data_IF_254328831694
#
_entry.id   IF_254328831694
#
_cell.length_a   1.000
_cell.length_b   1.000
_cell.length_c   1.000
_cell.angle_alpha   90.00
_cell.angle_beta   90.00
_cell.angle_gamma   90.00
#
_symmetry.space_group_name_H-M   'P 1'
#
loop_
_entity.id
_entity.type
_entity.pdbx_description
1 polymer ?
#
# COMPACT_ATOMS: atom_id res chain seq x y z
N UNK A 1 34.88 4.48 27.90
CA UNK A 1 34.23 4.26 26.50
C UNK A 1 32.63 3.89 26.96
N UNK A 2 32.32 4.47 25.86
CA UNK A 2 30.45 4.08 26.03
C UNK A 2 30.13 3.36 24.86
N UNK A 3 29.40 2.47 26.03
CA UNK A 3 28.93 0.65 25.41
C UNK A 3 27.05 1.21 25.29
N UNK A 4 26.89 0.77 24.51
CA UNK A 4 25.14 0.82 23.58
C UNK A 4 24.44 -0.76 24.28
N UNK A 5 23.83 -0.95 24.60
CA UNK A 5 23.30 -2.70 25.26
C UNK A 5 21.31 -2.12 25.35
N UNK A 6 20.35 -2.85 24.66
CA UNK A 6 19.36 -3.24 24.45
C UNK A 6 18.69 -2.96 26.61
N UNK A 7 17.53 -2.31 26.63
CA UNK A 7 16.99 -2.40 28.07
C UNK A 7 16.54 -3.81 28.26
N UNK A 8 16.68 -4.51 29.35
CA UNK A 8 16.36 -5.27 29.78
C UNK A 8 16.51 -6.88 29.54
N UNK A 9 17.61 -6.34 28.57
CA UNK A 9 18.64 -7.54 28.10
C UNK A 9 19.12 -8.49 29.26
N UNK A 10 19.00 -9.47 29.00
CA UNK A 10 19.36 -10.79 30.02
C UNK A 10 20.96 -11.20 30.09
N UNK A 11 21.71 -11.82 30.95
CA UNK A 11 22.79 -12.51 30.72
C UNK A 11 24.04 -11.75 29.65
N UNK A 12 24.12 -10.17 30.02
CA UNK A 12 25.00 -9.45 29.35
C UNK A 12 26.31 -9.69 29.43
N UNK A 13 27.35 -10.07 29.05
CA UNK A 13 28.82 -10.06 29.30
C UNK A 13 29.48 -9.18 28.67
N UNK A 14 30.72 -8.36 29.25
CA UNK A 14 31.51 -7.13 29.12
C UNK A 14 33.00 -7.73 28.84
N UNK A 15 33.85 -7.17 27.58
CA UNK A 15 34.71 -7.97 27.68
C UNK A 15 35.59 -6.48 28.12
N UNK A 16 36.32 -5.98 29.39
CA UNK A 16 36.91 -5.29 29.68
C UNK A 16 38.18 -4.56 29.13
N UNK A 17 39.36 -4.04 29.53
CA UNK A 17 40.39 -3.76 29.69
C UNK A 17 41.12 -3.11 31.15
N UNK A 18 41.61 -3.79 32.03
CA UNK A 18 42.18 -3.32 33.37
C UNK A 18 43.43 -2.80 33.46
N UNK A 19 43.72 -1.58 32.97
CA UNK A 19 45.32 -0.54 32.89
C UNK A 19 45.80 -0.98 34.46
N UNK A 20 47.09 -1.43 33.92
CA UNK A 20 48.13 -1.26 35.53
C UNK A 20 48.63 0.62 35.62
N UNK A 21 48.23 0.34 37.08
CA UNK A 21 48.50 2.04 37.25
C UNK A 21 49.85 2.63 37.37
N UNK A 22 50.58 1.25 37.56
CA UNK A 22 52.09 1.42 37.96
C UNK A 22 52.93 1.32 36.52
N UNK A 23 52.25 0.77 35.66
CA UNK A 23 52.80 1.12 33.83
C UNK A 23 52.35 2.48 33.67
N UNK A 24 53.92 3.10 33.00
CA UNK A 24 53.95 3.93 32.04
C UNK A 24 53.98 3.88 30.63
N UNK A 25 53.53 2.71 30.46
CA UNK A 25 53.25 2.62 28.66
C UNK A 25 51.81 2.00 28.48
N UNK A 26 51.11 2.05 29.02
CA UNK A 26 49.98 1.47 29.36
C UNK A 26 49.63 -0.08 29.69
N UNK A 27 50.33 -0.70 30.06
CA UNK A 27 50.27 -1.99 29.92
C UNK A 27 49.31 -2.61 30.51
N UNK A 28 48.27 -3.76 30.59
CA UNK A 28 47.17 -3.94 30.96
C UNK A 28 47.61 -5.23 32.69
N UNK A 29 47.25 -4.72 33.32
CA UNK A 29 47.32 -5.49 34.47
C UNK A 29 46.28 -6.69 34.67
N UNK A 30 47.55 -8.03 34.79
CA UNK A 30 47.32 -8.97 34.69
C UNK A 30 47.20 -9.81 36.54
N UNK A 31 46.23 -10.79 36.42
CA UNK A 31 46.04 -11.59 37.71
C UNK A 31 45.24 -11.18 38.71
N UNK A 32 43.98 -10.69 38.16
CA UNK A 32 43.46 -10.08 38.93
C UNK A 32 42.08 -11.39 39.19
N UNK A 33 41.54 -11.99 40.16
CA UNK A 33 40.62 -12.58 40.37
C UNK A 33 39.22 -11.82 41.17
N UNK A 34 38.26 -12.54 41.08
CA UNK A 34 37.04 -11.83 41.58
C UNK A 34 36.92 -11.43 42.77
N UNK A 35 38.21 -12.01 44.26
CA UNK A 35 38.15 -11.93 45.47
C UNK A 35 39.30 -10.82 45.41
N UNK A 36 39.98 -10.32 44.45
CA UNK A 36 41.03 -9.39 44.60
C UNK A 36 40.87 -8.78 45.58
N UNK A 37 42.03 -8.32 47.05
CA UNK A 37 41.85 -7.21 48.06
C UNK A 37 41.67 -6.18 47.58
N UNK A 38 40.64 -5.65 48.15
CA UNK A 38 39.99 -4.23 47.76
C UNK A 38 39.15 -4.06 46.16
N UNK A 39 39.37 -4.84 45.48
CA UNK A 39 38.45 -5.38 43.82
C UNK A 39 36.98 -4.90 44.28
N UNK A 40 36.49 -3.58 44.23
CA UNK A 40 34.97 -3.75 43.80
C UNK A 40 34.66 -3.01 42.95
N UNK A 41 33.34 -3.81 42.52
CA UNK A 41 32.21 -2.97 41.43
C UNK A 41 31.55 -2.30 41.76
N UNK A 42 30.87 -1.15 41.20
CA UNK A 42 29.43 -0.11 41.39
C UNK A 42 29.27 0.12 40.44
N UNK A 43 27.66 0.52 40.33
CA UNK A 43 27.19 0.82 39.35
C UNK A 43 25.88 1.89 40.02
N UNK A 44 25.59 3.20 39.45
CA UNK A 44 24.60 3.93 39.68
C UNK A 44 23.85 4.01 38.22
N UNK A 45 22.39 3.93 38.73
CA UNK A 45 21.57 4.50 37.86
C UNK A 45 21.39 6.03 38.05
N UNK A 46 20.72 6.48 36.89
CA UNK A 46 20.50 7.98 36.92
C UNK A 46 19.22 8.06 38.86
N UNK A 47 19.73 9.13 39.26
CA UNK A 47 18.35 9.31 40.26
C UNK A 47 18.74 8.37 41.47
N UNK A 48 19.43 7.56 41.49
CA UNK A 48 19.49 6.38 42.13
C UNK A 48 20.97 6.30 43.14
N UNK A 49 21.22 5.61 44.43
CA UNK A 49 22.51 5.39 45.27
C UNK A 49 22.99 4.45 44.48
N UNK A 50 24.49 4.39 44.54
CA UNK A 50 25.21 3.46 43.86
C UNK A 50 24.92 2.29 44.80
N UNK A 51 24.89 1.23 43.89
CA UNK A 51 24.48 0.06 44.04
C UNK A 51 25.93 -1.09 44.25
N UNK A 52 25.82 -1.94 44.92
CA UNK A 52 27.42 -3.03 44.20
C UNK A 52 27.01 -4.45 43.23
N UNK A 53 27.37 -4.73 42.57
CA UNK A 53 27.74 -5.54 41.62
C UNK A 53 28.58 -6.68 42.63
N UNK A 54 28.05 -7.86 43.44
CA UNK A 54 28.93 -8.66 43.97
C UNK A 54 30.18 -9.08 42.93
N UNK A 55 30.95 -9.17 42.79
CA UNK A 55 32.06 -9.94 42.20
C UNK A 55 32.01 -11.70 42.85
N UNK A 56 31.75 -12.70 41.92
CA UNK A 56 31.81 -13.95 41.62
C UNK A 56 33.10 -14.58 40.46
N UNK A 57 33.20 -15.61 41.22
CA UNK A 57 34.05 -16.64 39.98
C UNK A 57 33.14 -17.08 38.82
N UNK A 58 34.31 -17.24 37.57
CA UNK A 58 33.90 -17.18 36.53
C UNK A 58 35.17 -18.13 35.68
N UNK A 59 34.61 -18.48 34.57
CA UNK A 59 35.16 -19.47 33.74
C UNK A 59 34.93 -18.25 32.06
N UNK A 60 36.29 -18.80 31.38
CA UNK A 60 36.43 -17.59 30.37
C UNK A 60 35.15 -18.20 29.23
N UNK A 61 35.16 -19.73 29.22
CA UNK A 61 34.09 -19.61 28.51
C UNK A 61 32.88 -20.15 29.32
N UNK A 62 32.46 -19.65 30.09
CA UNK A 62 31.51 -19.95 31.09
C UNK A 62 30.20 -19.82 30.54
N UNK A 63 29.32 -20.55 30.85
CA UNK A 63 28.05 -19.78 30.87
C UNK A 63 27.76 -18.29 32.15
N UNK A 64 26.93 -17.51 31.50
CA UNK A 64 26.81 -16.00 32.15
C UNK A 64 26.40 -16.44 33.53
N UNK A 65 26.89 -15.38 34.83
CA UNK A 65 26.81 -15.53 35.83
C UNK A 65 26.94 -13.81 36.82
N UNK A 66 25.87 -13.75 37.56
CA UNK A 66 25.84 -12.33 37.46
C UNK A 66 27.08 -12.25 38.44
N UNK A 67 27.93 -10.99 37.95
CA UNK A 67 29.28 -10.64 38.86
C UNK A 67 30.22 -11.45 38.24
N UNK A 68 30.04 -12.46 37.25
CA UNK A 68 31.24 -13.83 36.78
C UNK A 68 32.50 -12.35 36.59
N UNK A 69 33.70 -12.49 37.23
CA UNK A 69 34.50 -11.96 36.53
C UNK A 69 35.68 -13.20 36.81
N UNK A 70 36.90 -12.67 35.47
CA UNK A 70 37.68 -13.57 35.33
C UNK A 70 39.02 -12.69 34.23
N UNK A 71 39.93 -13.08 34.33
CA UNK A 71 40.81 -13.10 33.29
C UNK A 71 40.65 -13.41 31.94
N UNK A 72 41.28 -13.06 31.17
CA UNK A 72 41.27 -14.32 29.51
C UNK A 72 42.14 -14.61 29.45
N UNK A 73 43.42 -13.87 29.38
CA UNK A 73 44.83 -14.56 28.76
C UNK A 73 45.34 -13.85 28.89
N UNK A 74 46.47 -13.71 30.22
CA UNK A 74 47.35 -12.91 30.57
C UNK A 74 48.57 -12.88 29.76
N UNK A 75 48.86 -13.75 29.00
CA UNK A 75 50.15 -13.86 27.86
C UNK A 75 49.91 -12.46 26.58
N UNK A 76 48.71 -13.30 26.04
CA UNK A 76 48.60 -12.88 25.00
C UNK A 76 47.71 -11.59 24.71
N UNK A 77 46.56 -11.44 25.48
CA UNK A 77 45.56 -10.38 26.09
C UNK A 77 45.87 -9.77 27.72
N UNK A 78 47.28 -9.59 28.04
CA UNK A 78 47.16 -9.02 29.84
C UNK A 78 46.34 -7.81 29.18
N UNK A 79 46.01 -7.78 30.88
CA UNK A 79 44.86 -6.73 31.29
C UNK A 79 43.18 -7.22 30.42
N UNK A 80 42.83 -7.66 29.83
CA UNK A 80 41.48 -8.07 29.41
C UNK A 80 40.83 -9.32 29.99
N UNK A 81 39.25 -8.56 30.83
CA UNK A 81 39.21 -9.55 31.80
C UNK A 81 37.47 -9.63 30.96
N UNK A 82 36.61 -10.76 31.47
CA UNK A 82 35.18 -10.66 31.24
C UNK A 82 35.11 -10.08 32.43
N UNK A 83 33.57 -9.38 32.29
CA UNK A 83 32.67 -9.34 33.88
C UNK A 83 31.53 -9.56 32.93
N UNK A 84 30.41 -10.35 33.91
CA UNK A 84 29.48 -10.35 33.82
C UNK A 84 28.11 -9.53 34.45
N UNK A 85 27.75 -8.72 33.99
CA UNK A 85 26.55 -8.02 34.64
C UNK A 85 25.50 -8.59 35.11
N UNK A 86 24.77 -8.15 36.02
CA UNK A 86 23.59 -8.37 36.59
C UNK A 86 22.67 -7.93 36.14
N UNK A 87 21.58 -8.20 35.48
CA UNK A 87 20.36 -7.83 34.69
C UNK A 87 19.45 -6.28 35.32
N UNK A 88 19.86 -6.54 37.04
CA UNK A 88 19.60 -4.98 37.58
C UNK A 88 20.37 -3.47 37.08
N UNK A 89 21.45 -3.73 36.66
CA UNK A 89 22.60 -2.88 35.73
C UNK A 89 21.27 -2.77 34.28
N UNK A 90 21.10 -3.56 33.74
CA UNK A 90 20.68 -2.91 32.12
C UNK A 90 18.98 -3.30 32.39
N UNK A 91 18.62 -3.47 33.42
CA UNK A 91 16.86 -2.90 33.32
C UNK A 91 16.47 -2.18 33.08
N UNK A 92 14.90 -1.91 32.80
CA UNK A 92 14.25 -0.38 31.98
C UNK A 92 14.24 0.69 32.88
N UNK A 93 13.77 1.25 32.80
CA UNK A 93 13.28 3.02 33.68
C UNK A 93 14.80 4.09 33.29
N UNK A 94 15.98 4.16 33.08
CA UNK A 94 16.25 4.71 32.99
C UNK A 94 17.38 4.62 31.13
N UNK A 95 18.07 5.70 30.77
CA UNK A 95 18.41 5.46 29.34
C UNK A 95 20.00 5.34 29.59
N UNK A 96 20.94 5.48 30.79
CA UNK A 96 22.09 5.21 31.04
C UNK A 96 22.84 4.50 32.17
N UNK A 97 23.68 4.05 32.84
CA UNK A 97 24.04 3.19 34.08
C UNK A 97 25.82 3.82 33.72
N UNK A 98 26.02 4.24 34.70
CA UNK A 98 27.63 4.60 35.02
C UNK A 98 28.03 3.19 36.37
N UNK A 99 28.99 2.59 35.36
CA UNK A 99 29.80 1.37 36.21
C UNK A 99 31.44 1.46 35.87
N UNK A 100 31.91 1.40 37.29
CA UNK A 100 32.82 1.24 38.21
C UNK A 100 33.68 0.36 39.19
N UNK A 101 34.53 -0.37 38.22
CA UNK A 101 35.70 -1.16 38.82
C UNK A 101 36.81 -0.65 39.17
N UNK A 102 37.24 -0.93 40.53
CA UNK A 102 38.43 -0.37 40.91
C UNK A 102 38.92 -0.98 42.15
N UNK A 103 40.11 -0.53 42.61
CA UNK A 103 40.33 -0.36 44.25
C UNK A 103 41.17 -1.74 44.46
N UNK A 104 41.48 -2.73 43.83
CA UNK A 104 42.79 -3.66 43.64
C UNK A 104 44.44 -2.56 43.51
N UNK A 105 44.94 -3.22 44.17
CA UNK A 105 46.61 -3.02 44.16
C UNK A 105 46.71 -2.64 42.39
N UNK A 106 47.47 -1.52 42.06
CA UNK A 106 48.18 -1.31 41.10
C UNK A 106 46.92 -1.00 39.74
N UNK A 107 45.57 -0.97 39.86
CA UNK A 107 44.67 -1.11 38.73
C UNK A 107 44.16 0.10 38.72
N UNK A 108 44.32 0.98 37.89
CA UNK A 108 43.38 2.46 37.08
C UNK A 108 42.07 2.04 37.09
N UNK A 109 41.61 3.21 37.83
CA UNK A 109 39.93 2.73 38.18
C UNK A 109 39.17 2.48 37.02
N UNK A 110 38.76 1.95 36.23
CA UNK A 110 37.95 1.44 35.11
C UNK A 110 36.38 2.17 34.99
N UNK A 111 35.69 3.64 34.57
CA UNK A 111 34.58 4.04 34.41
C UNK A 111 34.45 3.87 33.15
N UNK A 112 32.92 3.15 33.22
CA UNK A 112 31.86 2.60 32.29
C UNK A 112 30.68 3.69 32.21
N UNK A 113 30.73 3.73 30.53
CA UNK A 113 29.32 4.39 30.45
C UNK A 113 28.36 3.39 30.18
N UNK A 114 27.31 3.06 30.18
CA UNK A 114 26.32 2.11 29.33
C UNK A 114 25.38 2.61 28.78
N UNK A 115 24.97 3.49 27.93
CA UNK A 115 23.77 3.60 26.79
C UNK A 115 22.76 2.81 27.17
N UNK A 116 21.11 2.94 27.46
CA UNK A 116 20.57 1.70 27.78
C UNK A 116 19.25 1.93 26.61
N UNK A 117 19.54 1.18 25.05
CA UNK A 117 18.50 1.79 24.44
C UNK A 117 17.02 0.81 24.47
N UNK A 118 16.03 1.27 23.49
CA UNK A 118 14.80 0.79 23.77
C UNK A 118 14.75 -0.55 22.82
N UNK A 119 15.64 -0.48 21.58
CA UNK A 119 15.61 -1.72 20.85
C UNK A 119 17.23 -2.01 20.59
N UNK A 120 17.40 -3.45 20.14
CA UNK A 120 18.58 -4.02 19.66
C UNK A 120 19.07 -3.50 19.12
N UNK A 121 20.34 -2.53 18.10
CA UNK A 121 20.71 -2.28 17.47
C UNK A 121 21.35 -3.45 16.55
N UNK A 122 21.57 -4.41 16.61
CA UNK A 122 22.17 -5.70 15.84
C UNK A 122 21.13 -6.41 15.04
N UNK A 123 20.11 -6.76 15.75
CA UNK A 123 18.88 -7.76 15.24
C UNK A 123 17.41 -7.00 15.29
N UNK A 124 17.20 -5.67 15.50
CA UNK A 124 15.48 -4.83 15.50
C UNK A 124 15.83 -4.35 14.19
N UNK A 125 14.36 -5.26 13.25
CA UNK A 125 14.01 -4.58 12.81
C UNK A 125 13.28 -2.79 13.19
N UNK A 126 14.14 -2.24 12.86
CA UNK A 126 13.99 -0.82 13.45
C UNK A 126 12.04 -0.49 13.10
N UNK A 127 11.30 0.00 14.22
CA UNK A 127 10.18 0.41 13.89
C UNK A 127 10.22 2.19 12.91
N UNK A 128 10.47 1.82 11.85
CA UNK A 128 10.35 3.10 10.84
C UNK A 128 9.20 3.43 10.85
N UNK A 129 8.95 4.45 11.35
CA UNK A 129 7.91 5.52 10.79
C UNK A 129 7.96 6.05 9.53
N UNK A 130 7.45 5.85 8.64
CA UNK A 130 7.79 6.13 7.57
C UNK A 130 6.91 7.26 7.00
N UNK A 131 7.13 8.16 7.91
CA UNK A 131 6.91 9.49 7.44
C UNK A 131 7.35 10.18 6.26
N UNK A 132 8.57 9.63 6.01
CA UNK A 132 9.03 10.03 4.86
C UNK A 132 9.47 9.18 3.59
N UNK A 133 9.27 9.14 2.52
CA UNK A 133 9.87 7.78 1.55
C UNK A 133 10.63 8.88 0.62
N UNK A 134 11.73 8.43 -0.24
CA UNK A 134 12.86 9.48 -1.13
C UNK A 134 12.67 10.56 -0.45
N UNK A 135 12.44 11.37 0.32
CA UNK A 135 12.53 12.87 0.92
C UNK A 135 11.02 13.35 0.65
N UNK A 136 10.33 12.27 0.34
CA UNK A 136 8.67 13.01 0.09
C UNK A 136 7.75 12.58 1.56
N UNK A 137 7.35 13.48 1.79
CA UNK A 137 6.42 13.23 3.17
C UNK A 137 5.14 12.25 2.91
N UNK A 138 5.07 11.09 3.56
CA UNK A 138 4.16 9.74 3.33
C UNK A 138 2.55 10.39 4.01
N UNK A 139 1.46 10.47 3.89
CA UNK A 139 0.54 10.26 4.78
C UNK A 139 0.01 8.79 5.21
N UNK A 140 -0.31 8.49 6.38
CA UNK A 140 -0.73 7.44 7.26
C UNK A 140 -1.83 7.02 6.50
N UNK A 141 -2.72 8.12 5.43
CA UNK A 141 -3.37 7.26 4.78
C UNK A 141 -3.05 6.57 3.54
N UNK A 142 -2.18 7.59 2.59
CA UNK A 142 -1.42 6.62 1.37
C UNK A 142 -0.97 5.31 1.69
N UNK A 143 0.19 5.47 2.77
CA UNK A 143 0.49 3.70 3.03
C UNK A 143 -0.74 2.83 3.73
N UNK A 144 -1.25 3.09 4.25
CA UNK A 144 -2.58 2.43 4.91
C UNK A 144 -3.71 1.67 3.37
N UNK A 145 -3.62 2.25 2.59
CA UNK A 145 -4.24 1.69 1.27
C UNK A 145 -3.37 0.91 0.34
N UNK A 146 -1.60 0.51 0.85
CA UNK A 146 -1.15 -0.24 0.31
C UNK A 146 -0.96 -1.82 1.42
N UNK A 147 -1.90 -2.09 2.67
CA UNK A 147 -1.34 -2.57 3.62
C UNK A 147 -2.65 -2.85 4.85
N UNK A 148 -3.80 -2.53 4.02
CA UNK A 148 -4.97 -3.56 4.04
C UNK A 148 -5.93 -3.67 3.02
N UNK A 149 -6.72 -4.30 3.31
CA UNK A 149 -7.44 -5.16 2.39
C UNK A 149 -8.14 -4.61 0.89
N UNK A 150 -7.46 -3.28 0.65
CA UNK A 150 -7.22 -2.89 -0.51
C UNK A 150 -6.18 -3.05 -1.31
N UNK A 151 -5.17 -3.83 -1.12
CA UNK A 151 -4.24 -3.83 -1.67
C UNK A 151 -4.52 -5.96 -2.58
N UNK A 152 -4.24 -5.63 -3.65
CA UNK A 152 -4.14 -7.17 -4.48
C UNK A 152 -2.71 -7.34 -4.52
N UNK A 153 -1.81 -8.24 -3.93
CA UNK A 153 -0.45 -8.85 -4.33
C UNK A 153 -0.45 -9.00 -5.54
N UNK A 154 -1.38 -10.26 -6.08
CA UNK A 154 -1.08 -10.94 -7.18
C UNK A 154 -1.17 -9.79 -7.94
N UNK A 155 -1.22 -8.37 -8.45
CA UNK A 155 -1.50 -7.50 -9.63
C UNK A 155 -0.23 -6.43 -9.30
N UNK A 156 0.05 -6.06 -7.78
CA UNK A 156 0.94 -5.01 -7.23
C UNK A 156 0.02 -3.79 -7.44
N UNK A 157 -1.48 -3.18 -7.13
CA UNK A 157 -2.12 -2.50 -7.15
C UNK A 157 -3.04 -2.25 -6.28
N UNK A 158 -3.25 -0.83 -5.62
CA UNK A 158 -4.35 -0.63 -5.21
C UNK A 158 -5.91 -1.06 -5.40
N UNK A 159 -6.80 -0.91 -4.76
CA UNK A 159 -8.35 -1.64 -5.41
C UNK A 159 -9.36 0.23 -5.91
N UNK A 160 -8.57 1.49 -5.29
CA UNK A 160 -8.90 2.65 -6.22
C UNK A 160 -8.25 2.72 -7.44
N UNK A 161 -7.27 2.38 -7.60
CA UNK A 161 -6.45 2.11 -9.34
C UNK A 161 -7.06 1.42 -9.82
N UNK A 162 -8.14 0.26 -9.72
CA UNK A 162 -8.90 -0.51 -10.81
C UNK A 162 -9.42 0.54 -11.69
N UNK A 163 -8.78 0.76 -12.99
CA UNK A 163 -8.82 1.30 -14.01
C UNK A 163 -10.68 1.52 -14.42
N UNK A 164 -11.24 2.12 -14.54
CA UNK A 164 -12.36 2.31 -14.46
C UNK A 164 -13.41 1.01 -14.75
N UNK A 165 -13.97 -0.25 -14.06
CA UNK A 165 -14.81 -1.44 -14.45
C UNK A 165 -16.19 -0.81 -14.81
N UNK A 166 -16.24 0.44 -14.68
CA UNK A 166 -17.82 1.30 -14.80
C UNK A 166 -18.10 1.90 -16.15
N UNK A 167 -16.40 2.27 -16.83
CA UNK A 167 -16.79 3.34 -17.62
C UNK A 167 -17.44 4.79 -17.46
N UNK A 168 -17.67 4.93 -16.26
CA UNK A 168 -18.43 6.19 -16.43
C UNK A 168 -17.80 7.30 -16.36
N UNK A 169 -17.71 8.03 -17.85
CA UNK A 169 -16.46 9.21 -17.72
C UNK A 169 -15.88 9.13 -18.68
N UNK A 170 -15.77 7.74 -19.52
CA UNK A 170 -15.17 7.79 -21.21
C UNK A 170 -15.78 8.13 -22.08
N UNK A 171 -15.32 8.50 -23.36
CA UNK A 171 -16.16 8.76 -24.29
C UNK A 171 -16.76 6.97 -25.39
N UNK A 172 -16.72 7.10 -24.60
CA UNK A 172 -17.26 5.06 -25.49
C UNK A 172 -18.22 4.53 -24.32
N UNK A 173 -18.39 4.41 -23.38
CA UNK A 173 -19.54 3.84 -22.07
C UNK A 173 -20.54 2.80 -23.29
N UNK A 174 -20.69 3.48 -24.13
CA UNK A 174 -21.86 2.71 -25.05
C UNK A 174 -21.85 1.62 -25.76
N UNK A 175 -20.13 1.30 -26.12
CA UNK A 175 -19.23 0.26 -27.24
C UNK A 175 -19.38 -1.09 -26.07
N UNK A 176 -19.18 -0.99 -24.62
CA UNK A 176 -19.09 -2.19 -23.92
C UNK A 176 -20.45 -2.53 -23.22
N UNK A 177 -21.28 -1.54 -22.96
CA UNK A 177 -22.46 -2.09 -21.98
C UNK A 177 -23.17 -2.87 -23.29
N UNK A 178 -23.96 -4.09 -23.06
CA UNK A 178 -24.61 -4.72 -23.93
C UNK A 178 -26.25 -3.84 -24.27
N UNK A 179 -26.17 -3.18 -25.53
CA UNK A 179 -27.09 -2.32 -25.36
C UNK A 179 -28.64 -3.02 -25.01
N UNK A 180 -29.19 -1.95 -24.41
CA UNK A 180 -30.78 -2.79 -23.60
C UNK A 180 -31.46 -3.23 -24.95
N UNK A 181 -32.12 -4.73 -24.50
CA UNK A 181 -32.70 -4.91 -25.72
C UNK A 181 -33.77 -4.92 -26.54
N UNK A 182 -34.24 -3.89 -25.76
CA UNK A 182 -35.40 -2.83 -26.55
C UNK A 182 -34.76 -1.76 -27.69
N UNK A 183 -33.68 -2.02 -27.96
CA UNK A 183 -32.58 -1.00 -28.89
C UNK A 183 -32.51 -1.89 -30.30
N UNK A 184 -33.23 -3.34 -30.26
CA UNK A 184 -33.01 -3.94 -31.55
C UNK A 184 -34.19 -3.53 -32.36
N UNK A 185 -35.27 -2.77 -31.56
CA UNK A 185 -36.23 -2.56 -32.36
C UNK A 185 -36.44 -0.71 -33.15
N UNK A 186 -34.91 -0.46 -32.48
CA UNK A 186 -34.41 0.68 -33.12
C UNK A 186 -33.15 0.86 -34.32
N UNK A 187 -33.55 1.22 -35.68
CA UNK A 187 -32.48 1.38 -36.95
C UNK A 187 -31.72 2.41 -36.28
N UNK A 188 -30.79 2.08 -35.65
CA UNK A 188 -29.69 3.30 -35.51
C UNK A 188 -28.84 2.88 -36.47
N UNK A 189 -28.42 4.10 -37.39
CA UNK A 189 -27.15 4.57 -37.86
C UNK A 189 -26.14 4.40 -37.53
N UNK A 190 -24.92 3.97 -38.64
CA UNK A 190 -23.32 4.04 -37.85
C UNK A 190 -23.25 5.31 -37.14
N UNK A 191 -24.03 6.63 -37.77
CA UNK A 191 -23.73 7.83 -36.79
C UNK A 191 -24.61 8.34 -35.82
N UNK A 192 -25.44 7.37 -35.21
CA UNK A 192 -26.11 7.38 -34.12
C UNK A 192 -27.36 8.26 -34.00
N UNK A 193 -27.55 8.44 -35.10
CA UNK A 193 -29.10 9.27 -35.98
C UNK A 193 -29.91 8.33 -35.59
N UNK A 194 -31.35 8.41 -34.75
CA UNK A 194 -32.19 7.66 -34.50
C UNK A 194 -33.08 8.08 -35.64
N UNK A 195 -33.58 7.42 -36.80
CA UNK A 195 -34.39 8.36 -37.44
C UNK A 195 -35.17 7.55 -38.05
N UNK A 196 -36.57 8.20 -38.96
CA UNK A 196 -37.70 7.06 -39.44
C UNK A 196 -36.95 7.03 -40.63
N UNK A 197 -36.03 5.99 -41.06
CA UNK A 197 -35.98 5.90 -42.69
C UNK A 197 -36.43 5.52 -43.46
N UNK A 198 -36.05 5.83 -44.83
CA UNK A 198 -36.74 5.58 -45.96
C UNK A 198 -36.90 4.52 -46.41
N UNK A 199 -36.70 3.38 -46.33
CA UNK A 199 -37.05 1.69 -45.56
C UNK A 199 -38.12 1.67 -44.67
N UNK A 200 -38.43 2.44 -43.74
CA UNK A 200 -39.16 2.37 -42.82
C UNK A 200 -40.66 3.32 -43.01
N UNK A 201 -40.12 4.25 -43.95
CA UNK A 201 -41.71 4.68 -44.23
C UNK A 201 -42.04 4.06 -45.73
N UNK A 202 -41.69 3.41 -46.26
CA UNK A 202 -41.70 2.48 -47.52
C UNK A 202 -42.67 1.53 -46.80
N UNK A 203 -42.34 0.50 -45.67
CA UNK A 203 -43.17 -0.16 -45.01
C UNK A 203 -44.66 0.21 -44.16
N UNK A 204 -44.61 1.66 -44.25
CA UNK A 204 -45.63 2.43 -43.67
C UNK A 204 -46.43 2.45 -44.41
N UNK A 205 -46.29 3.05 -45.75
CA UNK A 205 -46.75 2.95 -47.05
C UNK A 205 -47.09 1.59 -47.62
N UNK A 206 -46.57 0.48 -47.24
CA UNK A 206 -47.00 -0.85 -47.47
C UNK A 206 -47.93 -1.50 -46.98
N UNK A 207 -48.14 -0.91 -45.90
CA UNK A 207 -48.41 -2.04 -44.72
C UNK A 207 -50.46 -1.46 -44.59
N UNK A 208 -50.70 -0.43 -45.09
CA UNK A 208 -52.22 -0.03 -45.22
C UNK A 208 -52.74 0.25 -46.93
N UNK A 209 -53.80 -0.42 -47.32
CA UNK A 209 -54.04 -0.29 -48.72
C UNK A 209 -54.03 1.18 -49.13
N UNK A 210 -53.45 1.88 -49.66
CA UNK A 210 -53.14 3.61 -49.42
C UNK A 210 -53.20 3.35 -51.23
N UNK A 211 -54.49 3.65 -51.85
CA UNK A 211 -54.31 3.68 -52.97
C UNK A 211 -53.53 4.64 -54.03
N UNK A 212 -53.04 5.84 -53.99
CA UNK A 212 -52.65 6.60 -54.80
C UNK A 212 -51.21 6.64 -54.04
N UNK A 213 -50.03 6.26 -55.14
CA UNK A 213 -48.56 6.58 -55.29
C UNK A 213 -48.62 7.68 -56.74
N UNK A 214 -49.87 7.49 -57.73
CA UNK A 214 -49.75 7.78 -58.72
C UNK A 214 -51.29 7.65 -59.47
N UNK A 215 -51.15 8.86 -60.31
CA UNK A 215 -52.70 8.63 -60.93
C UNK A 215 -52.73 8.05 -62.17
N UNK A 216 -51.32 7.23 -62.81
CA UNK A 216 -51.41 6.14 -63.84
C UNK A 216 -52.45 6.29 -64.67
N UNK A 217 -52.86 4.80 -65.53
CA UNK A 217 -54.22 4.89 -66.01
C UNK A 217 -55.66 5.42 -65.78
N UNK A 218 -55.61 5.68 -64.53
CA UNK A 218 -56.69 6.36 -63.76
C UNK A 218 -57.23 7.48 -64.45
N UNK A 219 -56.06 8.29 -65.02
CA UNK A 219 -57.04 9.11 -65.94
C UNK A 219 -57.67 8.45 -67.06
N UNK A 220 -56.95 7.68 -67.67
CA UNK A 220 -57.01 7.14 -69.29
C UNK A 220 -58.63 6.15 -69.22
N UNK A 221 -58.86 5.36 -68.02
CA UNK A 221 -60.02 4.82 -66.93
C UNK A 221 -60.77 5.85 -67.14
N UNK A 222 -60.74 6.96 -66.67
CA UNK A 222 -61.92 8.09 -66.45
C UNK A 222 -62.67 8.39 -68.38
N UNK A 223 -61.73 8.86 -68.51
CA UNK A 223 -61.98 8.74 -69.97
C UNK A 223 -62.81 7.75 -70.79
N UNK A 224 -62.25 6.68 -71.08
CA UNK A 224 -63.06 5.60 -71.12
C UNK A 224 -64.05 5.42 -70.88
N UNK A 225 -64.08 5.14 -69.77
CA UNK A 225 -65.25 5.49 -68.67
C UNK A 225 -66.57 6.42 -69.24
N UNK A 226 -66.09 7.64 -69.86
CA UNK A 226 -67.00 8.39 -70.09
C UNK A 226 -67.75 8.44 -71.84
N UNK A 227 -67.13 7.83 -72.24
CA UNK A 227 -67.34 7.60 -73.78
C UNK A 227 -68.27 6.39 -73.65
N UNK A 228 -68.50 5.72 -72.89
CA UNK A 228 -69.00 3.94 -72.91
C UNK A 228 -70.06 3.51 -71.75
N UNK A 229 -70.28 4.45 -70.42
CA UNK A 229 -70.73 3.68 -69.37
C UNK A 229 -71.46 4.60 -68.54
N UNK A 230 -71.11 6.16 -68.63
CA UNK A 230 -71.99 7.14 -68.06
C UNK A 230 -73.69 7.02 -69.00
N UNK A 231 -74.33 6.55 -68.42
CA UNK A 231 -75.87 6.16 -68.86
C UNK A 231 -76.90 6.17 -68.04
N UNK A 232 -76.49 6.85 -66.26
CA UNK A 232 -77.43 7.22 -65.33
C UNK A 232 -77.71 8.50 -65.92
N UNK A 233 -79.07 8.60 -66.05
CA UNK A 233 -79.95 9.43 -66.30
C UNK A 233 -80.23 10.46 -65.21
N UNK A 234 -79.37 12.02 -65.56
CA UNK A 234 -79.22 12.93 -64.54
C UNK A 234 -78.10 12.93 -63.97
N UNK A 235 -77.36 12.31 -64.02
CA UNK A 235 -75.65 12.72 -63.85
C UNK A 235 -75.16 13.08 -64.38
N UNK A 236 -74.01 14.12 -64.20
CA UNK A 236 -72.72 14.83 -64.52
C UNK A 236 -72.10 14.50 -65.82
N UNK A 237 -72.17 12.90 -65.26
CA UNK A 237 -71.61 12.15 -66.85
C UNK A 237 -72.46 12.13 -67.55
N UNK A 238 -73.43 11.71 -68.17
CA UNK A 238 -74.76 11.52 -68.63
C UNK A 238 -74.72 12.91 -70.04
N UNK A 239 -75.21 13.87 -68.68
CA UNK A 239 -75.05 15.13 -69.59
C UNK A 239 -74.30 15.57 -70.34
N UNK A 240 -73.10 15.44 -69.98
CA UNK A 240 -71.73 15.78 -70.61
C UNK A 240 -72.28 14.95 -72.20
N UNK A 241 -71.95 13.80 -71.93
CA UNK A 241 -71.80 13.04 -73.05
C UNK A 241 -73.16 13.35 -73.77
N UNK A 242 -74.21 13.31 -73.95
CA UNK A 242 -75.58 14.03 -74.59
C UNK A 242 -75.23 15.01 -75.06
N UNK A 243 -74.46 15.87 -74.63
CA UNK A 243 -74.22 17.81 -74.70
C UNK A 243 -72.94 17.58 -75.73
N UNK A 244 -72.46 16.47 -75.67
CA UNK A 244 -71.03 16.33 -76.78
C UNK A 244 -71.73 15.79 -77.94
N UNK A 245 -72.35 14.70 -78.11
CA UNK A 245 -73.09 13.89 -78.86
C UNK A 245 -73.57 14.79 -79.70
N UNK A 246 -74.56 15.27 -79.25
CA UNK A 246 -75.78 16.30 -79.41
C UNK A 246 -74.83 17.52 -80.48
N UNK A 247 -73.74 17.91 -80.01
CA UNK A 247 -72.12 19.18 -80.18
C UNK A 247 -71.80 18.87 -81.94
N UNK A 248 -71.42 17.40 -81.84
CA UNK A 248 -70.51 16.79 -82.78
C UNK A 248 -71.08 16.00 -83.75
N UNK A 249 -71.92 15.87 -83.61
CA UNK A 249 -73.16 15.25 -84.65
C UNK A 249 -73.85 16.01 -85.71
#
# INVERSE_FOLDING_TARGET
MKLQIKKDSTNVTLIVFIQDSSSTTGAGLTGLVYNSASLVCYYARPLAAAAALTLATQTVAGAHSDGGFVEIDSTNMPGMYRLDLSDAIVATGVDSVALMLKGATNMAPLPLEIQLTGFNLDNATPDVNVTQLSGVAQSLIDLKDFADAGYDPATNKVEGCKVNNDMRGTDSALLASSAPTNWSSLSITAGGLIDITQAAADKVWSTAARTLTSFGTLIQDIWDKATSALTTAGSIGKLFVDNINATIS
#
